data_IF_891705626557
#
_entry.id   IF_891705626557
#
_cell.length_a   1.000
_cell.length_b   1.000
_cell.length_c   1.000
_cell.angle_alpha   90.00
_cell.angle_beta   90.00
_cell.angle_gamma   90.00
#
_symmetry.space_group_name_H-M   'P 1'
#
loop_
_entity.id
_entity.type
_entity.pdbx_description
1 polymer ?
#
# COMPACT_ATOMS: atom_id res chain seq x y z
N UNK A 1 26.28 5.66 1.44
CA UNK A 1 24.81 5.16 1.05
C UNK A 1 24.00 4.10 2.52
N UNK A 2 22.79 4.09 2.66
CA UNK A 2 22.58 3.39 3.68
C UNK A 2 22.84 1.95 3.71
N UNK A 3 23.07 1.49 2.85
CA UNK A 3 23.45 0.38 2.70
C UNK A 3 25.07 0.42 2.98
N UNK A 4 26.08 1.36 2.60
CA UNK A 4 27.51 1.61 3.43
C UNK A 4 27.73 1.26 5.31
N UNK A 5 26.76 1.72 5.56
CA UNK A 5 26.06 1.88 7.09
C UNK A 5 25.67 0.65 7.56
N UNK A 6 25.24 -0.42 6.73
CA UNK A 6 25.24 -2.01 7.31
C UNK A 6 23.24 -1.92 7.09
N UNK A 7 22.64 -1.27 6.46
CA UNK A 7 21.18 -1.24 6.53
C UNK A 7 21.26 -2.09 5.45
N UNK A 8 20.64 -3.30 5.10
CA UNK A 8 20.44 -3.83 4.04
C UNK A 8 19.45 -4.52 4.02
N UNK A 9 18.30 -4.13 4.28
CA UNK A 9 16.82 -4.36 3.63
C UNK A 9 15.67 -3.31 3.91
N UNK A 10 15.44 -2.94 3.06
CA UNK A 10 14.38 -1.55 2.62
C UNK A 10 12.73 -2.19 2.70
N UNK A 11 11.48 -1.59 3.17
CA UNK A 11 10.41 -1.80 3.49
C UNK A 11 9.51 -1.11 2.89
N UNK A 12 8.57 -1.23 1.03
CA UNK A 12 8.24 -0.51 0.55
C UNK A 12 6.60 -0.84 0.70
N UNK A 13 5.91 0.07 0.59
CA UNK A 13 4.11 0.22 1.06
C UNK A 13 3.74 0.64 -0.23
N UNK A 14 2.18 -0.42 -0.53
CA UNK A 14 1.60 -0.24 -1.96
C UNK A 14 0.36 0.75 -0.96
N UNK A 15 0.06 0.79 -0.16
CA UNK A 15 -0.86 1.23 0.87
C UNK A 15 -0.73 2.33 2.06
N UNK A 16 -1.32 2.82 2.58
CA UNK A 16 -1.37 3.44 3.74
C UNK A 16 -0.45 4.67 3.77
N UNK A 17 -0.44 5.38 5.11
CA UNK A 17 0.27 6.69 5.13
C UNK A 17 1.95 6.64 4.29
N UNK A 18 2.51 6.13 4.03
CA UNK A 18 3.86 5.45 3.49
C UNK A 18 3.60 5.02 2.05
N UNK A 19 2.50 5.37 1.06
CA UNK A 19 2.38 4.39 -0.27
C UNK A 19 2.92 5.09 -0.76
N UNK A 20 3.86 4.23 -1.95
CA UNK A 20 4.79 5.05 -3.17
C UNK A 20 3.79 4.25 -4.00
N UNK A 21 3.56 5.14 -5.17
CA UNK A 21 3.29 5.20 -6.46
C UNK A 21 4.04 4.10 -7.41
N UNK A 22 3.66 3.79 -8.47
CA UNK A 22 4.05 2.50 -9.31
C UNK A 22 5.43 2.77 -9.62
N UNK A 23 5.53 4.10 -10.08
CA UNK A 23 6.52 4.79 -10.67
C UNK A 23 7.56 4.43 -9.41
N UNK A 24 7.70 5.31 -8.33
CA UNK A 24 8.45 5.76 -7.33
C UNK A 24 9.10 4.22 -6.98
N UNK A 25 8.06 2.49 -6.65
CA UNK A 25 8.15 1.83 -6.43
C UNK A 25 9.28 1.03 -7.80
N UNK A 26 9.09 1.10 -9.08
CA UNK A 26 10.12 1.07 -9.82
C UNK A 26 11.62 1.24 -9.94
N UNK A 27 11.59 2.99 -9.44
CA UNK A 27 12.59 3.27 -9.14
C UNK A 27 13.33 2.58 -8.15
N UNK A 28 13.15 2.77 -7.23
CA UNK A 28 13.23 2.29 -6.02
C UNK A 28 13.90 0.78 -5.88
N UNK A 29 12.93 -0.16 -6.76
CA UNK A 29 13.48 -1.87 -7.01
C UNK A 29 14.76 -1.53 -7.66
N UNK A 30 15.14 -0.48 -8.65
CA UNK A 30 15.82 -0.68 -9.67
C UNK A 30 17.15 0.13 -8.55
N UNK A 31 16.95 1.12 -7.79
CA UNK A 31 18.13 1.28 -7.43
C UNK A 31 18.56 0.09 -5.86
N UNK A 32 17.59 -0.30 -5.48
CA UNK A 32 17.79 -1.09 -4.13
C UNK A 32 18.63 -2.74 -5.20
N UNK A 33 18.11 -3.23 -6.21
CA UNK A 33 18.40 -3.80 -7.20
C UNK A 33 20.44 -3.81 -7.05
N UNK A 34 20.47 -2.23 -7.88
CA UNK A 34 21.63 -1.79 -7.65
C UNK A 34 22.73 -2.09 -6.84
N UNK A 35 21.70 -1.36 -5.85
CA UNK A 35 22.96 -1.69 -4.34
C UNK A 35 22.77 -3.20 -3.49
N UNK A 36 22.78 -4.18 -3.90
CA UNK A 36 22.51 -5.44 -3.79
C UNK A 36 21.85 -5.41 -2.41
N UNK A 37 20.96 -4.19 -2.27
CA UNK A 37 20.17 -4.65 -0.66
C UNK A 37 18.72 -5.24 -1.04
N UNK A 38 17.73 -5.87 -0.38
CA UNK A 38 16.86 -7.07 0.11
C UNK A 38 15.80 -5.88 -0.46
N UNK A 39 14.77 -5.55 -1.21
CA UNK A 39 13.34 -5.18 -1.30
C UNK A 39 12.47 -5.73 -0.51
N UNK A 40 11.69 -5.41 0.27
CA UNK A 40 10.43 -6.26 1.06
C UNK A 40 9.03 -4.95 0.68
N UNK A 41 8.15 -6.31 0.59
CA UNK A 41 6.78 -5.18 0.17
C UNK A 41 6.07 -5.44 1.01
N UNK A 42 4.92 -4.58 0.93
CA UNK A 42 3.51 -4.67 1.93
C UNK A 42 2.64 -4.51 0.78
N UNK A 43 1.99 -6.22 0.23
CA UNK A 43 1.71 -5.68 -1.33
C UNK A 43 -0.18 -5.62 -0.70
N UNK A 44 -0.50 -5.22 -0.41
CA UNK A 44 -2.21 -4.54 -0.53
C UNK A 44 -2.15 -3.63 -1.39
N UNK A 45 -3.74 -3.37 -1.97
CA UNK A 45 -3.98 -2.91 -2.86
C UNK A 45 -5.19 -1.63 -2.37
N UNK A 46 -4.30 -0.25 -2.28
CA UNK A 46 -4.87 0.85 -1.79
C UNK A 46 -6.51 1.18 -2.52
N UNK A 47 -6.55 0.93 -3.70
CA UNK A 47 -7.88 1.38 -4.39
C UNK A 47 -8.93 0.59 -3.24
N UNK A 48 -8.62 -0.90 -3.58
CA UNK A 48 -9.41 -1.67 -3.04
C UNK A 48 -10.02 -1.83 -1.15
N UNK A 49 -8.52 -1.04 -0.61
CA UNK A 49 -9.26 -0.81 0.83
C UNK A 49 -9.49 0.17 0.94
N UNK A 50 -9.34 1.38 -0.09
CA UNK A 50 -10.02 2.89 0.12
C UNK A 50 -11.64 2.39 -0.17
N UNK A 51 -12.20 1.77 -1.57
CA UNK A 51 -13.37 1.58 -1.47
C UNK A 51 -14.20 0.37 -0.46
N UNK A 52 -13.76 -0.39 -0.09
CA UNK A 52 -14.03 -1.11 1.49
C UNK A 52 -14.13 0.16 2.73
N UNK A 53 -13.62 0.75 3.02
CA UNK A 53 -13.56 1.87 3.72
C UNK A 53 -14.83 2.35 3.64
N UNK A 54 -14.63 2.92 2.53
CA UNK A 54 -15.83 3.60 2.08
C UNK A 54 -17.50 3.18 2.95
N UNK A 55 -17.60 1.92 2.01
CA UNK A 55 -18.84 1.21 2.12
C UNK A 55 -19.09 0.82 3.61
N UNK A 56 -18.09 0.78 4.23
CA UNK A 56 -18.57 0.49 6.07
C UNK A 56 -18.64 1.68 6.54
N UNK A 57 -18.33 3.27 6.09
CA UNK A 57 -18.45 4.34 6.70
C UNK A 57 -19.84 4.40 5.94
N UNK A 58 -20.95 4.07 4.91
CA UNK A 58 -21.82 4.35 4.70
C UNK A 58 -23.09 3.74 5.09
N UNK A 59 -23.81 4.62 5.59
CA UNK A 59 -25.03 4.10 6.72
C UNK A 59 -25.96 3.25 5.54
N UNK A 60 -25.86 1.96 5.82
CA UNK A 60 -26.91 1.34 4.97
C UNK A 60 -28.36 1.78 4.94
N UNK A 61 -29.34 1.96 4.09
CA UNK A 61 -30.18 2.59 4.24
C UNK A 61 -31.11 1.58 4.70
N UNK A 62 -32.05 1.42 5.71
CA UNK A 62 -32.83 0.69 6.17
C UNK A 62 -33.59 0.24 4.82
N UNK A 63 -33.97 -1.34 4.94
CA UNK A 63 -34.59 -1.89 3.35
C UNK A 63 -36.10 -1.11 4.59
N UNK A 64 -36.66 -0.32 3.48
CA UNK A 64 -37.94 0.11 3.52
C UNK A 64 -38.98 -0.96 3.98
N UNK A 65 -38.97 -1.37 5.37
CA UNK A 65 -40.19 -2.39 5.29
C UNK A 65 -41.20 -2.02 4.25
N UNK A 66 -41.60 -3.01 3.40
CA UNK A 66 -43.18 -3.17 2.72
C UNK A 66 -43.91 -3.74 3.69
N UNK A 67 -44.69 -2.51 3.98
CA UNK A 67 -45.79 -2.67 5.18
C UNK A 67 -46.49 -2.90 4.06
N UNK A 68 -47.74 -4.14 4.49
CA UNK A 68 -48.81 -4.28 3.52
C UNK A 68 -49.99 -3.37 3.63
#
# INVERSE_FOLDING_TARGET
>A
MMVDSGISSFKLYLTYQYKLSDDEILQAMRHLQRAGALTTVHPENDAAIAQRRRNLSTPVKPHRAITP
#
